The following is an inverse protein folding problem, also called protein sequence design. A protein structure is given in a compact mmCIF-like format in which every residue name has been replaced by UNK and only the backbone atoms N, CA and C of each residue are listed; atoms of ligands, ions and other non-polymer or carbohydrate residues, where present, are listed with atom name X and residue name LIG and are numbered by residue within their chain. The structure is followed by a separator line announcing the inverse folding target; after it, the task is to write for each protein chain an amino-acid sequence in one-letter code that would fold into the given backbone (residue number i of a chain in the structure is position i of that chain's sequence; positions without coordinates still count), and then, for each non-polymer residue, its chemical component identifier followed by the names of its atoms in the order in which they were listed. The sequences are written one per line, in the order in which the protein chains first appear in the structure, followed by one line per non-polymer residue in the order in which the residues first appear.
data_IF_061851438070
#
_entry.id   IF_061851438070
#
_cell.length_a   1.000
_cell.length_b   1.000
_cell.length_c   1.000
_cell.angle_alpha   90.00
_cell.angle_beta   90.00
_cell.angle_gamma   90.00
#
_symmetry.space_group_name_H-M   'P 1'
#
loop_
_entity.id
_entity.type
_entity.pdbx_description
1 polymer ?
#
# COMPACT_ATOMS: atom_id res chain seq x y z
N UNK A 1 4.37 18.32 6.69
CA UNK A 1 3.25 17.66 6.02
C UNK A 1 3.13 16.33 6.48
N UNK A 2 2.20 15.20 6.42
CA UNK A 2 1.98 14.41 7.26
C UNK A 2 1.86 13.44 5.27
N UNK A 3 2.25 11.99 5.64
CA UNK A 3 1.64 10.90 4.60
C UNK A 3 1.55 9.49 5.62
N UNK A 4 0.50 8.82 4.99
CA UNK A 4 0.57 7.58 4.96
C UNK A 4 0.93 6.43 3.75
N UNK A 5 1.56 5.35 3.78
CA UNK A 5 2.05 4.04 3.24
C UNK A 5 1.39 3.23 3.08
N UNK A 6 0.61 2.54 2.18
CA UNK A 6 -0.63 1.46 2.33
C UNK A 6 0.54 0.50 1.24
N UNK A 7 0.95 -0.68 1.45
CA UNK A 7 1.44 -1.52 0.45
C UNK A 7 0.28 -2.19 0.47
N UNK A 8 -0.43 -2.90 -0.72
CA UNK A 8 -1.38 -4.17 -1.44
C UNK A 8 -0.38 -5.20 -1.47
N UNK A 9 -0.81 -6.49 -1.14
CA UNK A 9 -0.19 -7.38 -1.26
C UNK A 9 -0.14 -8.53 -0.83
N UNK A 10 -0.49 -9.75 -0.91
CA UNK A 10 -1.03 -10.97 0.20
C UNK A 10 0.40 -11.86 0.28
N UNK A 11 1.52 -11.10 -0.42
CA UNK A 11 2.20 -12.40 -0.44
C UNK A 11 3.52 -11.56 0.83
N UNK A 12 2.76 -10.20 1.13
CA UNK A 12 3.59 -9.22 2.43
C UNK A 12 2.48 -9.81 3.62
N UNK A 13 1.38 -9.97 3.37
CA UNK A 13 0.45 -10.59 4.50
C UNK A 13 0.83 -11.96 5.16
N UNK A 14 0.92 -13.14 3.85
CA UNK A 14 0.87 -14.16 4.63
C UNK A 14 2.98 -14.12 4.91
N UNK A 15 3.60 -13.39 4.38
CA UNK A 15 5.20 -13.39 5.05
C UNK A 15 6.45 -13.71 3.87
N UNK A 16 5.93 -14.24 3.33
CA UNK A 16 6.03 -14.55 1.55
C UNK A 16 7.36 -13.65 1.40
N UNK A 17 6.98 -12.40 1.31
CA UNK A 17 8.23 -11.31 1.15
C UNK A 17 8.34 -10.07 2.03
N UNK A 18 9.32 -9.79 2.08
CA UNK A 18 9.30 -8.50 3.65
C UNK A 18 8.81 -7.05 2.44
N UNK A 19 7.76 -6.53 2.94
CA UNK A 19 8.00 -5.03 2.61
C UNK A 19 9.17 -3.85 2.69
N UNK A 20 10.04 -4.38 1.45
CA UNK A 20 11.15 -3.09 1.29
C UNK A 20 10.60 -2.11 0.78
N UNK A 21 9.50 -1.77 0.16
CA UNK A 21 9.01 -0.64 -0.84
C UNK A 21 8.57 0.52 0.28
N UNK A 22 7.93 0.01 1.62
CA UNK A 22 7.61 1.01 2.50
C UNK A 22 8.92 1.68 3.14
N UNK A 23 9.82 1.10 3.54
CA UNK A 23 10.80 0.99 4.10
C UNK A 23 11.68 2.29 3.32
N UNK A 24 11.82 1.78 1.47
CA UNK A 24 12.38 2.73 0.95
C UNK A 24 11.37 4.00 0.96
N UNK A 25 10.19 4.19 0.37
CA UNK A 25 9.62 5.02 0.40
C UNK A 25 9.46 6.13 1.52
N UNK A 26 9.19 5.58 3.05
CA UNK A 26 9.25 6.09 4.10
C UNK A 26 11.07 6.43 4.06
N UNK A 27 12.11 6.78 4.17
CA UNK A 27 13.33 6.97 4.03
C UNK A 27 13.36 8.22 2.96
N UNK A 28 12.95 8.19 2.03
CA UNK A 28 12.90 9.36 1.06
C UNK A 28 11.69 10.08 1.25
N UNK A 29 10.68 10.13 1.70
CA UNK A 29 9.72 10.76 2.70
C UNK A 29 10.38 11.60 3.86
N UNK A 30 11.16 11.19 4.24
CA UNK A 30 11.32 11.44 5.90
C UNK A 30 13.14 12.73 5.10
N UNK A 31 13.32 12.58 3.76
CA UNK A 31 14.54 13.43 3.67
C UNK A 31 14.07 14.26 2.66
N UNK A 32 12.66 14.55 2.10
CA UNK A 32 11.85 15.17 1.54
C UNK A 32 11.22 15.89 3.03
N UNK A 33 11.50 16.11 4.32
CA UNK A 33 10.68 16.29 5.56
C UNK A 33 9.36 16.14 5.56
N UNK A 34 8.75 15.39 5.25
CA UNK A 34 7.43 14.90 5.34
C UNK A 34 7.49 13.52 5.84
N UNK A 35 7.01 14.12 7.34
CA UNK A 35 6.54 12.69 8.56
C UNK A 35 5.58 11.70 7.73
N UNK A 36 5.89 10.38 8.02
CA UNK A 36 5.22 9.57 8.01
C UNK A 36 4.59 8.77 9.05
N UNK A 37 3.09 9.19 9.12
CA UNK A 37 2.05 8.94 10.39
C UNK A 37 1.64 7.56 10.12
N UNK A 38 1.52 6.57 9.47
CA UNK A 38 1.35 5.16 9.01
C UNK A 38 1.87 4.56 7.95
N UNK A 39 2.05 3.16 8.17
CA UNK A 39 2.50 2.04 7.22
C UNK A 39 1.75 0.92 7.51
N UNK A 40 0.93 0.64 6.73
CA UNK A 40 0.20 -0.65 6.47
C UNK A 40 0.19 -1.75 5.34
N UNK A 41 0.07 -2.77 5.27
CA UNK A 41 0.24 -3.53 4.50
C UNK A 41 -1.23 -4.26 4.45
N UNK A 42 -2.08 -4.60 3.41
CA UNK A 42 -3.49 -5.13 3.43
C UNK A 42 -3.62 -5.80 1.86
N UNK A 43 -4.47 -6.46 2.16
CA UNK A 43 -4.63 -7.59 1.22
C UNK A 43 -5.18 -6.88 -0.19
N UNK A 44 -5.16 -7.64 -1.31
CA UNK A 44 -5.55 -6.86 -2.51
C UNK A 44 -7.01 -7.24 -3.05
N UNK A 45 -7.82 -6.50 -1.59
CA UNK A 45 -9.19 -6.46 -2.13
C UNK A 45 -9.44 -4.56 -2.41
N UNK A 46 -10.38 -4.91 -2.94
CA UNK A 46 -11.25 -3.39 -3.08
C UNK A 46 -11.82 -2.60 -2.09
N UNK A 47 -12.28 -3.74 -0.73
CA UNK A 47 -12.80 -2.98 0.39
C UNK A 47 -11.64 -2.67 1.48
N UNK A 48 -10.54 -3.48 1.36
CA UNK A 48 -9.23 -3.51 2.23
C UNK A 48 -9.01 -2.04 1.86
N UNK A 49 -8.65 -1.69 0.23
CA UNK A 49 -8.03 -0.56 0.06
C UNK A 49 -9.24 1.02 0.82
N UNK A 50 -10.62 0.86 0.36
CA UNK A 50 -11.37 1.32 0.62
C UNK A 50 -11.16 1.45 2.34
N UNK A 51 -11.13 0.88 3.12
CA UNK A 51 -11.14 0.68 4.80
C UNK A 51 -9.76 1.37 4.89
N UNK A 52 -8.73 1.25 4.01
CA UNK A 52 -7.07 1.69 4.39
C UNK A 52 -7.44 3.51 4.20
N UNK A 53 -8.27 3.53 3.33
CA UNK A 53 -7.88 4.99 2.83
C UNK A 53 -9.02 5.93 3.69
N UNK A 54 -10.35 5.15 4.01
CA UNK A 54 -11.43 5.88 5.06
C UNK A 54 -10.83 6.35 6.38
N UNK A 55 -9.76 5.36 6.87
CA UNK A 55 -9.08 5.69 8.14
C UNK A 55 -8.28 6.30 8.11
N UNK A 56 -7.89 7.28 6.72
CA UNK A 56 -6.40 8.23 6.98
C UNK A 56 -6.94 9.37 7.83
N UNK A 57 -6.35 9.67 8.72
CA UNK A 57 -6.62 10.89 9.76
C UNK A 57 -6.93 12.21 9.06
N UNK A 58 -7.83 13.17 9.15
CA UNK A 58 -7.92 14.29 8.53
C UNK A 58 -6.74 15.20 8.31
N UNK A 59 -5.53 15.12 9.53
CA UNK A 59 -4.17 15.51 8.93
C UNK A 59 -3.26 15.05 8.31
N UNK A 60 -3.33 13.97 7.83
CA UNK A 60 -2.47 13.46 6.77
C UNK A 60 -3.00 13.93 5.85
N UNK A 61 -2.12 14.50 4.55
CA UNK A 61 -2.01 15.17 3.34
C UNK A 61 -2.00 14.38 2.12
N UNK A 62 -1.24 13.33 2.28
CA UNK A 62 -1.13 12.18 1.56
C UNK A 62 -1.13 11.47 1.59
N UNK A 63 -1.58 10.22 0.89
CA UNK A 63 -1.40 8.92 1.08
C UNK A 63 -0.57 7.85 -0.28
N UNK A 64 0.14 7.33 0.26
CA UNK A 64 1.11 6.78 -0.92
C UNK A 64 0.68 5.15 -1.44
N UNK A 65 0.18 4.89 -2.28
CA UNK A 65 -0.24 3.41 -2.51
C UNK A 65 0.87 2.48 -3.15
N UNK A 66 1.52 1.35 -2.85
CA UNK A 66 2.57 0.84 -3.98
C UNK A 66 1.89 -0.63 -3.39
N UNK A 67 2.31 -1.55 -4.48
CA UNK A 67 1.68 -3.08 -4.46
C UNK A 67 0.87 -2.93 -5.34
N UNK A 68 0.37 -4.45 -5.80
CA UNK A 68 -1.16 -4.63 -6.71
C UNK A 68 -1.30 -4.43 -8.10
N UNK A 69 0.04 -3.20 -8.49
CA UNK A 69 0.06 -3.09 -9.95
C UNK A 69 0.30 -4.67 -10.88
N UNK A 70 0.74 -5.83 -10.58
CA UNK A 70 1.05 -6.58 -11.52
C UNK A 70 0.12 -6.80 -12.59
N UNK A 71 0.18 -7.33 -13.40
CA UNK A 71 -1.28 -7.51 -14.07
C UNK A 71 -1.90 -8.65 -13.66
N UNK A 72 -3.22 -8.22 -13.29
CA UNK A 72 -4.03 -8.82 -13.13
C UNK A 72 -5.15 -9.79 -14.29
N UNK A 73 -3.72 -10.81 -14.47
CA UNK A 73 -4.44 -11.39 -15.33
C UNK A 73 -5.15 -12.55 -14.58
N UNK A 74 -6.36 -12.19 -13.84
CA UNK A 74 -7.18 -13.37 -13.46
C UNK A 74 -7.71 -14.15 -14.93
N UNK A 75 -6.81 -15.45 -15.17
CA UNK A 75 -6.99 -15.46 -16.54
C UNK A 75 -8.31 -16.97 -16.23
N UNK A 76 -9.41 -16.01 -16.42
CA UNK A 76 -10.57 -16.92 -16.04
C UNK A 76 -11.63 -16.66 -17.61
N UNK A 77 -10.33 -16.21 -18.89
CA UNK A 77 -10.91 -16.81 -20.22
C UNK A 77 -10.22 -17.51 -20.89
N UNK A 78 -10.27 -18.39 -21.03
CA UNK A 78 -9.73 -19.42 -21.74
C UNK A 78 -10.19 -20.77 -21.56
N UNK A 79 -11.71 -21.02 -21.57
CA UNK A 79 -12.60 -22.25 -21.59
C UNK A 79 -13.73 -21.80 -22.71
N UNK A 80 -12.73 -22.07 -23.89
CA UNK A 80 -13.64 -22.32 -25.30
C UNK A 80 -13.02 -23.51 -25.92
#
# INVERSE_FOLDING_TARGET
MKANIVTIGNEILIGQIIDTNSAYIAKELNMAGISVNRIISISDTKDDIFHALNETPPDVQCVILTGGLGPTNDDVTKKH
#
